data_IF_030174402702
#
_entry.id   IF_030174402702
#
_cell.length_a   1.000
_cell.length_b   1.000
_cell.length_c   1.000
_cell.angle_alpha   90.00
_cell.angle_beta   90.00
_cell.angle_gamma   90.00
#
_symmetry.space_group_name_H-M   'P 1'
#
loop_
_entity.id
_entity.type
_entity.pdbx_description
1 polymer ?
#
# COMPACT_ATOMS: atom_id res chain seq x y z
N UNK A 1 16.24 5.10 -28.07
CA UNK A 1 14.97 4.58 -28.59
C UNK A 1 14.80 3.43 -28.37
N UNK A 2 15.04 2.44 -26.88
CA UNK A 2 15.65 1.42 -26.82
C UNK A 2 15.20 0.44 -25.53
N UNK A 3 13.79 0.65 -25.35
CA UNK A 3 13.22 0.26 -24.02
C UNK A 3 11.98 -0.39 -24.95
N UNK A 4 11.34 -0.62 -25.33
CA UNK A 4 9.59 -1.56 -26.25
C UNK A 4 10.29 -2.81 -26.20
N UNK A 5 11.53 -3.53 -26.69
CA UNK A 5 11.15 -4.77 -27.03
C UNK A 5 10.95 -5.48 -26.37
N UNK A 6 11.57 -5.61 -24.75
CA UNK A 6 11.35 -6.86 -23.73
C UNK A 6 9.63 -6.92 -23.38
N UNK A 7 9.15 -6.11 -23.05
CA UNK A 7 7.48 -6.18 -22.67
C UNK A 7 6.89 -6.61 -23.60
N UNK A 8 7.14 -6.39 -25.24
CA UNK A 8 6.53 -7.23 -26.25
C UNK A 8 6.91 -8.54 -26.32
N UNK A 9 8.32 -8.87 -26.46
CA UNK A 9 8.86 -10.28 -25.98
C UNK A 9 8.16 -11.03 -25.34
N UNK A 10 7.84 -10.78 -23.67
CA UNK A 10 7.01 -11.05 -22.59
C UNK A 10 5.87 -11.22 -23.32
N UNK A 11 5.39 -10.35 -23.63
CA UNK A 11 3.90 -10.38 -24.14
C UNK A 11 4.03 -11.11 -25.17
N UNK A 12 4.38 -11.73 -26.07
CA UNK A 12 4.81 -12.48 -27.09
C UNK A 12 4.94 -13.46 -26.80
N UNK A 13 5.74 -14.17 -26.15
CA UNK A 13 5.57 -15.47 -25.55
C UNK A 13 4.12 -16.37 -24.84
N UNK A 14 3.60 -15.26 -24.56
CA UNK A 14 2.50 -15.83 -23.86
C UNK A 14 1.22 -15.56 -25.08
N UNK A 15 1.64 -15.29 -26.12
CA UNK A 15 0.38 -14.90 -27.14
C UNK A 15 0.53 -16.25 -28.86
N UNK A 16 1.67 -17.17 -28.16
CA UNK A 16 1.94 -18.28 -28.64
C UNK A 16 1.08 -19.97 -28.40
N UNK A 17 0.73 -19.54 -27.24
CA UNK A 17 -0.38 -20.60 -26.99
C UNK A 17 -1.90 -20.45 -26.55
N UNK A 18 -3.00 -21.04 -27.94
CA UNK A 18 -4.19 -20.82 -28.00
C UNK A 18 -4.48 -20.18 -28.95
N UNK A 19 -5.60 -20.98 -29.26
CA UNK A 19 -6.76 -20.67 -30.67
C UNK A 19 -7.92 -20.06 -29.76
N UNK A 20 -8.05 -19.61 -30.73
CA UNK A 20 -9.78 -18.88 -31.08
C UNK A 20 -10.39 -20.44 -29.98
N UNK A 21 -11.26 -19.90 -29.12
CA UNK A 21 -12.97 -20.18 -28.55
C UNK A 21 -13.04 -19.52 -27.32
N UNK A 22 -13.59 -18.66 -27.01
CA UNK A 22 -13.83 -18.38 -25.70
C UNK A 22 -15.34 -18.44 -25.20
N UNK A 23 -15.79 -19.65 -25.36
CA UNK A 23 -16.63 -20.34 -24.62
C UNK A 23 -16.19 -20.31 -23.03
N UNK A 24 -17.00 -20.02 -22.05
CA UNK A 24 -16.68 -21.07 -20.62
C UNK A 24 -16.77 -20.34 -19.67
N UNK A 25 -16.61 -18.92 -18.59
CA UNK A 25 -16.75 -18.12 -17.85
C UNK A 25 -18.16 -18.06 -17.48
N UNK A 26 -19.31 -18.52 -16.78
CA UNK A 26 -20.39 -18.12 -16.41
C UNK A 26 -20.09 -17.08 -15.09
N UNK A 27 -21.06 -15.89 -14.81
CA UNK A 27 -20.65 -15.30 -13.86
C UNK A 27 -20.65 -15.88 -12.38
N UNK A 28 -21.18 -16.83 -12.33
CA UNK A 28 -21.31 -17.88 -11.23
C UNK A 28 -19.04 -18.12 -11.12
N UNK A 29 -18.81 -18.74 -12.43
CA UNK A 29 -17.13 -18.92 -12.38
C UNK A 29 -16.29 -18.00 -12.18
N UNK A 30 -16.77 -16.32 -12.56
CA UNK A 30 -15.89 -15.41 -11.77
C UNK A 30 -16.10 -15.50 -10.94
N UNK A 31 -17.62 -15.27 -9.85
CA UNK A 31 -17.78 -15.42 -8.37
C UNK A 31 -16.36 -16.08 -7.49
N UNK A 32 -17.01 -17.24 -8.62
CA UNK A 32 -15.74 -18.53 -7.46
C UNK A 32 -14.28 -17.91 -7.77
N UNK A 33 -14.30 -17.93 -8.85
CA UNK A 33 -12.72 -17.26 -8.97
C UNK A 33 -12.19 -15.75 -8.38
N UNK A 34 -12.87 -15.14 -8.47
CA UNK A 34 -12.86 -14.39 -6.98
C UNK A 34 -12.06 -14.74 -5.51
N UNK A 35 -12.75 -15.63 -5.05
CA UNK A 35 -13.02 -16.12 -3.91
C UNK A 35 -11.68 -17.35 -3.44
N UNK A 36 -11.02 -18.39 -5.05
CA UNK A 36 -10.50 -19.13 -5.08
C UNK A 36 -8.80 -18.58 -5.80
N UNK A 37 -8.67 -17.04 -6.06
CA UNK A 37 -7.76 -16.78 -6.66
C UNK A 37 -7.32 -15.13 -6.12
N UNK A 38 -8.64 -14.59 -6.40
CA UNK A 38 -7.99 -12.71 -6.36
C UNK A 38 -8.21 -12.27 -4.72
N UNK A 39 -8.75 -13.07 -3.57
CA UNK A 39 -9.24 -12.37 -2.22
C UNK A 39 -7.62 -13.23 -1.79
N UNK A 40 -6.88 -14.46 -2.22
CA UNK A 40 -5.96 -14.76 -1.90
C UNK A 40 -4.71 -14.05 -2.39
N UNK A 41 -4.87 -13.57 -3.15
CA UNK A 41 -4.05 -13.10 -4.17
C UNK A 41 -3.86 -11.13 -3.57
N UNK A 42 -4.71 -10.32 -3.32
CA UNK A 42 -4.95 -9.33 -2.83
C UNK A 42 -4.95 -9.31 -1.11
N UNK A 43 -4.44 -10.96 -0.47
CA UNK A 43 -4.45 -10.39 0.86
C UNK A 43 -2.64 -10.71 0.98
N UNK A 44 -2.42 -9.91 2.26
CA UNK A 44 -1.17 -10.51 3.02
C UNK A 44 -1.29 -11.63 3.82
N UNK A 45 -2.36 -11.45 4.41
CA UNK A 45 -2.66 -12.78 5.22
C UNK A 45 -4.12 -13.54 4.80
N UNK A 46 -4.31 -14.55 4.33
CA UNK A 46 -6.00 -15.17 3.78
C UNK A 46 -6.06 -16.30 5.24
N UNK A 47 -7.39 -15.85 5.14
CA UNK A 47 -8.29 -17.08 5.80
C UNK A 47 -9.95 -16.67 5.45
N UNK A 48 -10.64 -17.91 6.16
CA UNK A 48 -12.01 -17.79 5.89
C UNK A 48 -12.54 -16.42 6.92
N UNK A 49 -11.87 -15.45 8.02
CA UNK A 49 -12.31 -14.68 8.59
C UNK A 49 -11.46 -13.25 7.56
N UNK A 50 -11.32 -14.03 6.79
CA UNK A 50 -10.37 -12.32 6.39
C UNK A 50 -11.67 -11.47 5.76
N UNK A 51 -11.79 -10.56 6.31
CA UNK A 51 -12.44 -9.35 5.89
C UNK A 51 -13.15 -9.27 4.11
N UNK A 52 -12.31 -9.11 2.91
CA UNK A 52 -12.00 -9.01 2.00
C UNK A 52 -13.52 -10.33 1.43
N UNK A 53 -13.09 -11.32 2.58
CA UNK A 53 -14.44 -12.35 2.14
C UNK A 53 -15.13 -12.42 3.25
N UNK A 54 -15.69 -12.31 4.32
CA UNK A 54 -16.54 -12.30 4.52
C UNK A 54 -17.47 -11.10 4.18
N UNK A 55 -16.68 -9.87 4.23
CA UNK A 55 -17.32 -8.87 3.24
C UNK A 55 -18.10 -8.62 2.30
N UNK A 56 -17.59 -9.51 1.16
CA UNK A 56 -17.95 -9.34 0.07
C UNK A 56 -18.81 -10.36 -0.19
N UNK A 57 -18.89 -11.80 0.93
CA UNK A 57 -20.13 -13.10 0.83
C UNK A 57 -20.93 -12.66 1.44
N UNK A 58 -21.33 -11.65 2.75
CA UNK A 58 -22.61 -10.84 3.55
C UNK A 58 -23.05 -10.00 2.14
N UNK A 59 -22.43 -9.26 1.23
CA UNK A 59 -22.82 -7.88 0.40
C UNK A 59 -23.41 -8.57 -0.83
N UNK A 60 -22.87 -9.48 -1.63
CA UNK A 60 -23.10 -9.80 -2.15
C UNK A 60 -24.09 -9.96 -2.99
N UNK A 61 -25.23 -10.33 -2.28
CA UNK A 61 -26.65 -10.23 -3.01
C UNK A 61 -27.32 -8.60 -2.71
N UNK A 62 -26.96 -8.03 -2.21
CA UNK A 62 -27.92 -6.79 -1.61
C UNK A 62 -26.89 -5.67 -2.58
N UNK A 63 -25.45 -5.72 -2.96
CA UNK A 63 -25.08 -4.40 -3.42
C UNK A 63 -24.43 -5.39 -5.16
N UNK A 64 -24.97 -4.75 -6.01
CA UNK A 64 -24.46 -5.18 -7.44
C UNK A 64 -23.30 -4.52 -7.43
N UNK A 65 -22.74 -3.63 -6.85
CA UNK A 65 -21.34 -3.06 -7.24
C UNK A 65 -20.48 -3.93 -7.17
N UNK A 66 -20.57 -4.63 -5.87
CA UNK A 66 -19.45 -5.61 -5.27
C UNK A 66 -19.51 -6.93 -6.37
N UNK A 67 -20.68 -7.04 -6.47
CA UNK A 67 -20.85 -8.21 -7.59
C UNK A 67 -20.18 -8.22 -8.79
N UNK A 68 -20.42 -6.95 -9.23
CA UNK A 68 -19.70 -6.45 -10.87
C UNK A 68 -17.97 -6.20 -10.55
N UNK A 69 -17.52 -5.77 -9.39
CA UNK A 69 -16.34 -5.33 -9.00
C UNK A 69 -15.44 -6.60 -8.77
N UNK A 70 -16.53 -7.93 -8.05
CA UNK A 70 -15.01 -9.16 -8.24
C UNK A 70 -15.05 -9.94 -9.32
N UNK A 71 -15.99 -9.40 -10.44
CA UNK A 71 -16.33 -10.60 -11.63
C UNK A 71 -14.79 -9.26 -12.29
N UNK A 72 -14.94 -8.23 -12.38
CA UNK A 72 -13.74 -7.19 -13.03
C UNK A 72 -12.58 -8.03 -12.70
N UNK A 73 -12.38 -7.92 -11.37
CA UNK A 73 -11.10 -8.14 -10.72
C UNK A 73 -10.58 -9.57 -11.31
N UNK A 74 -11.73 -10.42 -11.41
CA UNK A 74 -11.64 -11.91 -11.65
C UNK A 74 -10.52 -12.07 -13.54
N UNK A 75 -11.77 -11.11 -13.98
CA UNK A 75 -11.38 -11.07 -15.64
C UNK A 75 -9.95 -10.41 -15.83
N UNK A 76 -9.92 -9.30 -14.83
CA UNK A 76 -8.46 -8.45 -14.60
C UNK A 76 -7.35 -9.96 -14.74
N UNK A 77 -7.44 -10.17 -13.99
CA UNK A 77 -6.41 -11.56 -13.64
C UNK A 77 -6.16 -12.65 -14.80
N UNK A 78 -7.71 -13.12 -14.84
CA UNK A 78 -7.80 -14.42 -16.03
C UNK A 78 -7.11 -13.47 -17.78
N UNK A 79 -7.36 -12.01 -17.56
CA UNK A 79 -6.76 -11.78 -19.35
C UNK A 79 -5.04 -11.79 -19.09
N UNK A 80 -4.44 -12.28 -18.25
CA UNK A 80 -2.82 -12.43 -18.42
C UNK A 80 -2.72 -13.64 -19.18
N UNK A 81 -3.91 -14.90 -18.89
CA UNK A 81 -4.14 -16.13 -19.69
C UNK A 81 -4.66 -15.76 -21.20
N UNK A 82 -5.64 -15.01 -20.63
CA UNK A 82 -6.91 -15.19 -21.92
C UNK A 82 -7.18 -13.48 -22.60
N UNK A 83 -6.02 -12.94 -23.05
CA UNK A 83 -5.82 -11.07 -23.25
C UNK A 83 -7.62 -10.64 -23.79
N UNK A 84 -8.15 -11.94 -24.82
CA UNK A 84 -9.20 -11.50 -25.49
C UNK A 84 -10.59 -11.43 -24.66
N UNK A 85 -10.31 -11.43 -23.46
CA UNK A 85 -11.46 -11.45 -22.33
C UNK A 85 -10.99 -9.40 -21.56
N UNK A 86 -9.86 -9.20 -22.59
CA UNK A 86 -10.14 -7.08 -22.06
C UNK A 86 -11.36 -6.32 -21.76
N UNK A 87 -12.01 -6.50 -23.35
CA UNK A 87 -13.30 -5.98 -23.04
C UNK A 87 -14.62 -6.26 -22.37
N UNK A 88 -14.81 -7.61 -21.99
CA UNK A 88 -15.64 -7.92 -21.12
C UNK A 88 -14.94 -7.24 -19.89
N UNK A 89 -13.52 -7.36 -19.38
CA UNK A 89 -13.57 -6.96 -17.80
C UNK A 89 -13.58 -5.29 -17.72
N UNK A 90 -13.53 -4.46 -18.80
CA UNK A 90 -14.10 -2.92 -18.78
C UNK A 90 -15.48 -2.70 -18.80
N UNK A 91 -16.11 -3.72 -19.13
CA UNK A 91 -17.80 -3.64 -19.01
C UNK A 91 -18.04 -4.07 -17.87
N UNK A 92 -17.69 -5.08 -17.02
CA UNK A 92 -17.51 -5.39 -15.48
C UNK A 92 -17.52 -4.28 -15.10
N UNK A 93 -16.18 -3.70 -14.83
CA UNK A 93 -16.03 -2.54 -14.58
C UNK A 93 -16.72 -1.17 -14.36
N UNK A 94 -17.01 -0.84 -15.65
CA UNK A 94 -17.96 0.23 -16.12
C UNK A 94 -19.04 0.08 -15.87
N UNK A 95 -19.94 -1.33 -15.27
CA UNK A 95 -21.21 -1.71 -14.49
C UNK A 95 -20.88 -1.40 -12.70
N UNK A 96 -20.25 -2.10 -12.24
CA UNK A 96 -19.52 -1.56 -11.07
C UNK A 96 -19.79 -0.28 -10.77
N UNK A 97 -19.12 0.65 -11.93
CA UNK A 97 -18.87 1.87 -10.88
C UNK A 97 -20.42 2.76 -11.50
N UNK A 98 -21.17 2.21 -12.23
CA UNK A 98 -22.40 3.14 -12.56
C UNK A 98 -23.61 2.90 -11.25
N UNK A 99 -22.86 1.19 -10.63
CA UNK A 99 -23.62 0.98 -9.42
C UNK A 99 -23.27 1.56 -8.27
N UNK A 100 -21.75 2.05 -8.45
CA UNK A 100 -21.13 2.76 -6.76
C UNK A 100 -21.96 3.95 -7.05
N UNK A 101 -22.31 4.96 -8.33
CA UNK A 101 -22.04 6.14 -8.17
C UNK A 101 -23.88 6.04 -7.45
N UNK A 102 -24.70 5.20 -7.65
CA UNK A 102 -25.94 4.60 -6.97
C UNK A 102 -25.99 5.01 -5.50
N UNK A 103 -24.88 3.69 -5.07
CA UNK A 103 -24.86 3.64 -3.74
C UNK A 103 -23.82 4.59 -3.16
N UNK A 104 -23.45 5.48 -3.41
CA UNK A 104 -22.73 6.88 -3.12
C UNK A 104 -24.14 7.82 -2.99
N UNK A 105 -24.90 7.77 -3.91
CA UNK A 105 -25.73 8.70 -3.41
C UNK A 105 -26.88 8.19 -2.27
N UNK A 106 -27.01 7.27 -2.67
CA UNK A 106 -28.07 6.57 -1.64
C UNK A 106 -27.55 6.98 -0.22
N UNK A 107 -26.51 6.37 -0.12
CA UNK A 107 -26.14 7.14 1.30
C UNK A 107 -25.75 8.17 1.50
N UNK A 108 -25.16 9.20 0.71
CA UNK A 108 -25.23 10.41 1.06
C UNK A 108 -27.19 11.29 1.40
N UNK A 109 -28.27 10.79 0.34
CA UNK A 109 -29.24 11.03 0.52
C UNK A 109 -29.86 10.32 2.35
N UNK A 110 -29.66 9.51 2.33
CA UNK A 110 -30.30 8.82 3.76
C UNK A 110 -29.10 9.16 5.02
N UNK A 111 -28.14 9.69 4.64
CA UNK A 111 -26.70 10.14 5.79
C UNK A 111 -26.69 8.51 6.65
N UNK A 112 -26.12 7.79 5.58
CA UNK A 112 -25.94 6.39 6.45
C UNK A 112 -24.12 6.66 5.75
N UNK A 113 -23.15 5.30 6.27
CA UNK A 113 -21.68 5.16 6.34
C UNK A 113 -22.03 3.28 5.89
N UNK A 114 -21.89 3.07 4.76
CA UNK A 114 -22.33 1.50 4.71
C UNK A 114 -20.67 0.91 4.28
N UNK A 115 -20.27 0.34 4.60
CA UNK A 115 -19.01 -0.66 4.49
C UNK A 115 -18.92 -1.21 3.19
N UNK A 116 -20.11 -1.61 2.84
CA UNK A 116 -20.07 -2.45 1.04
C UNK A 116 -19.51 -1.50 0.38
N UNK A 117 -19.63 0.36 0.50
CA UNK A 117 -19.68 0.71 -0.50
C UNK A 117 -17.98 1.35 -0.17
N UNK A 118 -17.36 1.20 0.85
CA UNK A 118 -15.98 1.39 1.43
C UNK A 118 -15.50 0.16 0.47
N UNK A 119 -15.75 -0.74 0.69
CA UNK A 119 -15.17 -2.09 0.21
C UNK A 119 -14.93 -2.16 -1.28
N UNK A 120 -16.45 -1.57 -2.24
CA UNK A 120 -16.69 -1.43 -3.50
C UNK A 120 -15.33 -0.55 -3.71
N UNK A 121 -15.12 0.84 -3.12
CA UNK A 121 -14.33 2.18 -3.59
C UNK A 121 -12.73 1.36 -3.57
N UNK A 122 -12.39 0.44 -2.21
CA UNK A 122 -11.03 0.01 -1.84
C UNK A 122 -10.99 -1.28 -3.25
N UNK A 123 -11.50 -2.53 -3.16
CA UNK A 123 -11.39 -3.13 -4.62
C UNK A 123 -11.56 -2.47 -6.26
N UNK A 124 -12.00 -1.82 -6.53
CA UNK A 124 -12.20 -0.63 -7.39
C UNK A 124 -11.03 0.19 -7.87
N UNK A 125 -10.59 0.38 -6.64
CA UNK A 125 -9.46 1.69 -6.78
C UNK A 125 -7.69 1.07 -7.00
N UNK A 126 -7.76 -0.24 -5.75
CA UNK A 126 -6.48 -1.08 -6.05
C UNK A 126 -6.34 -1.64 -7.33
N UNK A 127 -7.33 -2.68 -7.56
CA UNK A 127 -7.61 -3.04 -8.81
C UNK A 127 -7.37 -1.87 -10.48
N UNK A 128 -7.40 -1.01 -10.12
CA UNK A 128 -7.79 0.24 -11.74
C UNK A 128 -6.13 -0.47 -12.09
N UNK A 129 -5.26 -0.82 -11.77
CA UNK A 129 -4.52 -0.70 -12.59
C UNK A 129 -4.12 -1.92 -13.24
N UNK A 130 -4.94 -3.47 -13.15
CA UNK A 130 -5.27 -4.27 -13.44
C UNK A 130 -6.01 -4.25 -15.26
N UNK A 131 -6.59 -3.22 -15.27
CA UNK A 131 -6.99 -3.12 -16.30
C UNK A 131 -6.84 -1.83 -17.46
N UNK A 132 -6.02 -1.13 -16.96
CA UNK A 132 -5.73 -0.17 -17.74
C UNK A 132 -3.52 0.32 -16.81
N UNK A 133 -2.74 0.13 -17.33
CA UNK A 133 -1.64 0.49 -16.64
C UNK A 133 -1.58 2.21 -16.01
N UNK A 134 -2.11 2.99 -16.65
CA UNK A 134 -1.78 4.33 -16.48
C UNK A 134 -3.23 4.74 -15.65
N UNK A 135 -4.28 4.00 -14.58
CA UNK A 135 -5.20 4.12 -13.72
C UNK A 135 -4.70 3.62 -12.81
N UNK A 136 -4.56 4.24 -11.63
CA UNK A 136 -3.68 4.33 -10.05
C UNK A 136 -5.09 4.55 -9.14
N UNK A 137 -6.44 4.61 -9.86
CA UNK A 137 -7.05 4.96 -9.06
C UNK A 137 -7.62 5.72 -8.37
N UNK A 138 -6.82 6.80 -8.32
CA UNK A 138 -7.00 7.79 -7.03
C UNK A 138 -8.39 8.28 -6.71
N UNK A 139 -9.25 8.40 -8.05
CA UNK A 139 -10.67 8.97 -7.66
C UNK A 139 -11.25 8.35 -7.00
N UNK A 140 -11.18 6.89 -6.83
CA UNK A 140 -12.00 6.10 -5.64
C UNK A 140 -11.17 6.35 -4.55
N UNK A 141 -10.06 6.60 -3.99
CA UNK A 141 -8.98 6.80 -3.02
C UNK A 141 -9.54 8.10 -2.67
N UNK A 142 -9.56 9.32 -3.58
CA UNK A 142 -10.40 10.32 -2.93
C UNK A 142 -11.35 10.51 -2.18
N UNK A 143 -12.72 9.69 -3.37
CA UNK A 143 -14.22 9.44 -2.38
C UNK A 143 -14.02 8.44 -1.25
N UNK A 144 -13.35 7.62 -0.54
CA UNK A 144 -12.75 6.60 0.27
C UNK A 144 -12.24 7.79 0.91
N UNK A 145 -11.30 8.89 0.97
CA UNK A 145 -10.76 9.64 1.78
C UNK A 145 -12.19 10.26 2.46
N UNK A 146 -13.17 11.25 1.94
CA UNK A 146 -14.14 11.41 2.00
C UNK A 146 -15.00 11.13 3.12
N UNK A 147 -15.27 9.71 2.55
CA UNK A 147 -16.61 8.93 3.69
C UNK A 147 -15.36 8.80 4.31
N UNK A 148 -14.04 8.14 4.84
CA UNK A 148 -13.54 7.78 6.21
C UNK A 148 -13.57 8.90 7.20
N UNK A 149 -13.47 10.25 6.42
CA UNK A 149 -13.20 11.05 7.45
C UNK A 149 -14.24 12.12 8.11
N UNK A 150 -15.46 10.97 7.02
CA UNK A 150 -17.18 11.38 7.55
C UNK A 150 -17.31 10.22 8.78
N UNK A 151 -16.63 9.07 8.60
CA UNK A 151 -16.72 8.22 10.13
C UNK A 151 -16.41 8.41 10.72
N UNK A 152 -14.86 8.83 10.85
CA UNK A 152 -14.12 9.02 12.01
C UNK A 152 -14.90 10.36 13.07
N UNK A 153 -15.06 11.07 12.22
CA UNK A 153 -16.04 12.98 12.87
C UNK A 153 -17.59 12.34 13.61
N UNK A 154 -18.01 11.12 13.11
CA UNK A 154 -19.08 10.66 13.25
C UNK A 154 -19.04 9.87 14.69
N UNK A 155 -17.58 9.23 14.92
CA UNK A 155 -17.37 8.41 16.17
C UNK A 155 -16.99 9.37 17.10
N UNK A 156 -16.01 10.28 16.61
CA UNK A 156 -15.99 11.75 17.93
C UNK A 156 -17.10 11.79 18.24
N UNK A 157 -18.49 12.19 17.92
CA UNK A 157 -19.17 13.03 18.21
C UNK A 157 -20.42 12.36 18.78
N UNK A 158 -20.19 10.52 18.57
CA UNK A 158 -21.61 9.95 19.02
C UNK A 158 -20.75 8.20 19.80
N UNK A 159 -21.37 8.10 20.92
CA UNK A 159 -20.97 7.06 21.80
C UNK A 159 -19.62 6.29 21.95
N UNK A 160 -19.00 7.08 23.45
CA UNK A 160 -17.67 5.79 23.88
C UNK A 160 -18.02 4.80 23.75
N UNK A 161 -17.30 3.73 22.74
CA UNK A 161 -16.89 2.61 23.59
C UNK A 161 -16.94 1.23 22.04
N UNK A 162 -17.25 1.53 21.60
CA UNK A 162 -16.96 0.19 20.52
C UNK A 162 -16.25 0.40 19.39
N UNK A 163 -14.64 0.40 19.28
CA UNK A 163 -13.81 -0.26 17.90
C UNK A 163 -14.29 -0.97 17.39
N UNK A 164 -15.66 -0.22 16.09
CA UNK A 164 -15.70 -1.13 14.92
C UNK A 164 -14.79 -2.23 14.15
N UNK A 165 -14.47 -3.17 14.33
CA UNK A 165 -13.64 -3.88 13.65
C UNK A 165 -13.37 -3.84 11.80
N UNK A 166 -15.11 -3.49 11.60
CA UNK A 166 -14.43 -3.03 10.06
C UNK A 166 -13.85 -1.70 9.64
N UNK A 167 -14.41 -0.58 10.59
CA UNK A 167 -13.70 0.70 10.31
C UNK A 167 -12.08 0.44 10.20
N UNK A 168 -11.63 0.39 11.51
CA UNK A 168 -10.19 -0.32 11.79
C UNK A 168 -9.36 -1.06 10.62
N UNK A 169 -9.98 -1.91 9.99
CA UNK A 169 -9.83 -2.30 8.90
C UNK A 169 -9.22 -1.73 7.31
N UNK A 170 -10.82 -1.13 7.58
CA UNK A 170 -11.13 -0.08 6.26
C UNK A 170 -9.70 1.12 6.70
N UNK A 171 -9.64 1.97 7.78
CA UNK A 171 -8.41 2.79 7.91
C UNK A 171 -6.88 2.36 7.80
N UNK A 172 -6.62 1.18 8.10
CA UNK A 172 -5.43 0.69 7.72
C UNK A 172 -5.24 0.36 6.37
N UNK A 173 -6.30 -0.52 5.65
CA UNK A 173 -6.18 -0.33 4.25
C UNK A 173 -6.05 0.41 3.53
N UNK A 174 -6.77 1.45 3.59
CA UNK A 174 -6.64 2.69 3.24
C UNK A 174 -5.35 3.44 3.46
N UNK A 175 -4.96 3.25 4.52
CA UNK A 175 -3.22 3.67 5.04
C UNK A 175 -2.18 3.53 3.91
N UNK A 176 -2.49 2.12 3.90
CA UNK A 176 -1.66 1.38 2.53
C UNK A 176 -1.84 1.66 1.57
N UNK A 177 -3.15 1.88 0.99
CA UNK A 177 -3.64 2.74 -0.55
C UNK A 177 -2.56 3.69 -0.77
N UNK A 178 -2.62 4.40 0.23
CA UNK A 178 -2.37 6.19 0.38
C UNK A 178 -0.89 6.11 0.14
N UNK A 179 -0.11 5.19 0.96
CA UNK A 179 1.56 5.30 0.98
C UNK A 179 1.58 4.77 -0.23
N UNK A 180 1.37 3.94 -1.23
CA UNK A 180 1.43 3.48 -2.42
C UNK A 180 1.06 4.64 -3.34
N UNK A 181 -0.03 5.43 -3.46
CA UNK A 181 -0.30 6.48 -4.23
C UNK A 181 0.97 7.33 -4.05
N UNK A 182 1.01 7.68 -2.69
CA UNK A 182 2.64 8.81 -2.66
C UNK A 182 3.91 8.50 -3.16
N UNK A 183 3.82 6.93 -3.22
CA UNK A 183 5.53 7.00 -4.67
C UNK A 183 5.13 6.90 -5.87
N UNK A 184 3.92 6.84 -6.28
CA UNK A 184 3.60 6.54 -7.76
C UNK A 184 2.82 7.74 -8.47
N UNK A 185 2.01 7.86 -8.46
CA UNK A 185 1.32 9.15 -8.67
C UNK A 185 2.50 10.19 -9.17
N UNK A 186 2.13 10.95 -10.14
CA UNK A 186 2.78 12.47 -11.07
C UNK A 186 2.22 13.28 -10.25
N UNK A 187 1.15 13.32 -9.63
CA UNK A 187 0.64 14.84 -9.02
C UNK A 187 0.56 14.99 -7.15
N UNK A 188 1.02 15.89 -6.71
CA UNK A 188 0.69 16.32 -5.05
C UNK A 188 -0.48 15.54 -4.75
N UNK A 189 -0.63 14.63 -4.31
CA UNK A 189 -1.62 14.13 -3.39
C UNK A 189 -2.09 15.48 -2.12
N UNK A 190 -3.32 15.55 -1.65
CA UNK A 190 -3.18 16.25 -0.48
C UNK A 190 -3.27 15.48 0.45
N UNK A 191 -2.72 15.54 1.64
CA UNK A 191 -2.36 14.67 2.71
C UNK A 191 -4.03 14.26 3.33
N UNK A 192 -4.08 12.80 3.37
CA UNK A 192 -5.56 12.41 4.43
C UNK A 192 -5.70 13.39 5.16
N UNK A 193 -4.50 13.64 6.10
CA UNK A 193 -4.41 14.12 7.45
C UNK A 193 -3.87 15.44 7.08
N UNK A 194 -4.65 16.22 6.69
CA UNK A 194 -4.26 17.54 6.57
C UNK A 194 -3.97 18.37 7.90
N UNK A 195 -2.40 18.73 7.46
CA UNK A 195 -1.78 19.91 8.26
C UNK A 195 -1.87 20.20 9.73
N UNK A 196 -2.36 19.26 10.70
CA UNK A 196 -1.69 19.17 12.00
C UNK A 196 -1.45 18.28 11.90
N UNK A 197 0.03 18.25 12.35
CA UNK A 197 0.83 17.44 12.71
C UNK A 197 0.51 16.67 13.90
N UNK A 198 0.16 15.23 13.38
CA UNK A 198 -0.79 13.95 14.13
C UNK A 198 0.30 14.01 15.36
N UNK A 199 0.10 14.22 16.30
CA UNK A 199 0.76 13.59 18.01
C UNK A 199 1.21 12.68 17.14
N UNK A 200 2.57 12.38 16.92
CA UNK A 200 3.17 10.77 16.51
C UNK A 200 2.87 9.81 18.13
N UNK A 201 1.49 9.51 18.16
CA UNK A 201 2.01 8.83 19.47
C UNK A 201 2.57 7.75 19.01
N UNK A 202 3.37 7.39 20.28
CA UNK A 202 3.95 5.79 20.19
C UNK A 202 3.35 5.31 19.90
N UNK A 203 3.30 3.63 19.13
CA UNK A 203 2.25 2.89 19.84
C UNK A 203 2.56 2.56 21.02
N UNK A 204 1.54 1.81 21.86
CA UNK A 204 1.49 1.40 23.31
C UNK A 204 1.66 -0.54 22.50
N UNK A 205 2.51 -0.91 22.62
CA UNK A 205 2.58 -2.35 22.25
C UNK A 205 1.59 -2.90 23.14
N UNK A 206 0.32 -3.38 22.22
CA UNK A 206 -0.21 -4.29 22.52
C UNK A 206 0.50 -5.91 22.61
N UNK A 207 0.40 -6.80 23.49
CA UNK A 207 0.68 -7.77 23.69
C UNK A 207 0.73 -9.09 22.68
N UNK A 208 -0.49 -8.64 21.92
CA UNK A 208 -1.26 -9.55 21.07
C UNK A 208 -1.88 -8.60 19.77
N UNK A 209 -0.69 -8.71 18.19
CA UNK A 209 -1.24 -8.24 17.50
C UNK A 209 -1.58 -9.15 16.42
N UNK A 210 -3.25 -9.43 16.18
CA UNK A 210 -3.61 -9.36 14.89
C UNK A 210 -3.27 -8.97 13.50
N UNK A 211 -2.61 -9.63 12.33
CA UNK A 211 -2.19 -9.44 11.15
C UNK A 211 -2.80 -9.09 10.65
N UNK A 212 -2.92 -8.06 9.52
CA UNK A 212 -4.01 -7.01 8.83
C UNK A 212 -4.67 -7.60 7.80
N UNK A 213 -5.35 -8.70 7.39
CA UNK A 213 -5.98 -9.11 5.87
C UNK A 213 -4.67 -8.54 4.45
N UNK A 214 -4.85 -7.40 4.37
CA UNK A 214 -4.57 -6.93 3.22
C UNK A 214 -3.22 -6.16 3.90
N UNK A 215 -2.37 -5.88 4.88
CA UNK A 215 -1.07 -5.34 4.79
C UNK A 215 -0.06 -6.12 5.96
N UNK A 216 -0.59 -6.68 6.73
CA UNK A 216 -0.11 -8.01 7.77
C UNK A 216 0.31 -7.20 8.36
N UNK A 217 1.53 -6.79 9.43
CA UNK A 217 2.15 -6.81 10.47
C UNK A 217 2.61 -5.08 10.66
N UNK A 218 2.52 -4.26 9.83
CA UNK A 218 3.55 -3.05 9.84
C UNK A 218 2.90 -1.68 9.34
N UNK A 219 1.37 -1.55 10.02
CA UNK A 219 0.73 -0.49 9.93
C UNK A 219 0.89 0.88 10.26
N UNK A 220 2.16 1.15 11.13
CA UNK A 220 2.47 2.29 11.73
C UNK A 220 3.49 2.52 10.55
N UNK A 221 4.34 1.81 10.00
CA UNK A 221 5.72 1.86 8.87
C UNK A 221 4.50 2.31 7.91
N UNK A 222 3.33 2.04 7.32
CA UNK A 222 3.13 2.58 5.93
C UNK A 222 2.32 3.84 6.02
N UNK A 223 1.96 4.33 7.52
CA UNK A 223 1.34 5.47 7.84
C UNK A 223 2.69 6.51 7.93
N UNK A 224 3.88 6.45 8.34
CA UNK A 224 5.15 6.72 8.04
C UNK A 224 5.56 7.17 6.63
N UNK A 225 5.81 5.66 5.36
CA UNK A 225 6.03 6.20 4.45
C UNK A 225 5.17 6.72 3.81
N UNK A 226 3.87 7.01 3.79
CA UNK A 226 2.58 8.06 3.30
C UNK A 226 3.00 9.15 3.67
N UNK A 227 3.50 9.71 4.67
CA UNK A 227 3.73 11.07 5.32
C UNK A 227 5.08 11.59 4.46
N UNK A 228 6.24 10.75 4.74
CA UNK A 228 7.53 10.39 3.80
C UNK A 228 7.51 11.05 1.79
N UNK A 229 6.83 9.47 1.39
CA UNK A 229 6.27 9.97 0.12
C UNK A 229 5.60 11.18 0.02
N UNK A 230 4.78 12.14 0.89
CA UNK A 230 4.05 13.47 0.83
C UNK A 230 5.14 14.47 0.53
N UNK A 231 6.48 14.57 1.59
CA UNK A 231 6.86 15.42 1.67
C UNK A 231 7.84 15.18 -0.13
N UNK A 232 8.77 14.21 -0.10
CA UNK A 232 9.52 14.07 -1.34
C UNK A 232 8.89 14.69 -2.51
N UNK A 233 7.67 14.66 -2.77
CA UNK A 233 6.51 14.71 -3.56
C UNK A 233 6.83 16.37 -3.46
N UNK A 234 6.54 16.84 -2.81
CA UNK A 234 6.52 18.73 -2.36
C UNK A 234 7.64 19.45 -3.00
N UNK A 235 9.08 18.31 -2.34
CA UNK A 235 10.19 18.59 -2.97
C UNK A 235 10.41 18.68 -3.94
N UNK A 236 10.26 17.42 -4.72
CA UNK A 236 10.19 17.21 -6.57
C UNK A 236 9.31 18.39 -7.02
N UNK A 237 8.70 18.80 -6.73
CA UNK A 237 7.26 19.80 -7.35
C UNK A 237 7.93 21.36 -7.31
N UNK A 238 8.42 21.70 -5.92
CA UNK A 238 9.84 22.36 -5.89
C UNK A 238 10.86 22.34 -6.60
N UNK A 239 11.80 21.94 -6.70
CA UNK A 239 12.89 21.69 -7.51
C UNK A 239 12.60 21.77 -9.37
N UNK A 240 11.29 21.82 -9.52
CA UNK A 240 10.76 22.01 -10.94
C UNK A 240 10.20 23.53 -10.78
N UNK A 241 9.79 24.13 -10.05
CA UNK A 241 9.39 25.27 -9.88
C UNK A 241 10.45 26.34 -9.93
N UNK A 242 10.94 26.60 -11.03
CA UNK A 242 12.37 27.31 -10.51
C UNK A 242 11.62 29.08 -10.56
N UNK A 243 11.33 29.54 -9.89
CA UNK A 243 11.12 31.16 -10.05
C UNK A 243 10.65 31.70 -8.77
N UNK A 244 10.66 33.45 -8.80
CA UNK A 244 11.42 34.02 -7.21
C UNK A 244 10.69 34.29 -6.39
N UNK A 245 9.71 33.40 -5.75
CA UNK A 245 9.26 33.23 -4.93
C UNK A 245 9.96 32.57 -3.91
N UNK A 246 11.06 33.19 -3.30
CA UNK A 246 12.30 32.31 -2.23
C UNK A 246 11.55 32.49 -0.72
N UNK A 247 10.29 33.15 -0.33
CA UNK A 247 10.32 33.34 1.05
C UNK A 247 9.47 32.47 1.29
N UNK A 248 8.85 31.99 0.74
CA UNK A 248 7.31 31.20 1.38
C UNK A 248 8.51 29.83 1.09
N UNK A 249 8.89 29.53 0.31
CA UNK A 249 9.78 28.43 -0.16
C UNK A 249 10.66 27.51 0.69
N UNK A 250 11.37 28.51 1.25
CA UNK A 250 12.17 28.30 2.46
C UNK A 250 11.79 28.13 3.97
N UNK A 251 10.76 28.23 4.09
CA UNK A 251 9.37 27.89 5.38
C UNK A 251 9.17 26.46 5.21
N UNK A 252 8.64 26.43 4.01
CA UNK A 252 8.45 24.97 3.42
C UNK A 252 8.75 23.51 3.62
N UNK A 253 10.65 24.05 3.27
CA UNK A 253 11.07 23.32 3.09
C UNK A 253 12.19 22.96 4.41
N UNK A 254 11.83 24.27 5.68
CA UNK A 254 12.31 23.90 6.53
C UNK A 254 11.22 23.17 7.68
N UNK A 255 10.08 22.77 7.53
CA UNK A 255 9.17 22.38 8.04
C UNK A 255 9.06 20.92 7.29
N UNK A 256 9.25 20.63 5.99
CA UNK A 256 9.54 19.73 5.94
C UNK A 256 10.68 18.67 6.16
N UNK A 257 11.96 19.49 6.43
CA UNK A 257 13.15 19.50 7.52
C UNK A 257 12.50 18.75 8.56
N UNK A 258 11.95 19.15 9.42
CA UNK A 258 12.06 19.12 11.24
C UNK A 258 10.39 18.13 10.91
N UNK A 259 9.89 17.55 10.11
CA UNK A 259 8.96 16.51 9.67
C UNK A 259 9.79 15.57 8.95
N UNK A 260 10.65 15.13 8.50
CA UNK A 260 11.42 14.53 8.20
C UNK A 260 12.25 13.94 9.14
N UNK A 261 12.79 14.60 9.91
CA UNK A 261 13.15 14.15 11.16
C UNK A 261 12.78 13.83 12.53
N UNK A 262 11.46 13.90 12.14
CA UNK A 262 10.43 13.30 13.37
C UNK A 262 9.88 12.36 12.70
N UNK A 263 9.55 12.02 11.52
CA UNK A 263 9.18 10.41 10.40
C UNK A 263 10.41 9.70 11.05
N UNK A 264 11.76 10.19 10.98
CA UNK A 264 13.12 9.32 11.14
C UNK A 264 13.19 8.77 12.48
N UNK A 265 12.88 9.24 13.85
CA UNK A 265 12.74 9.59 15.06
C UNK A 265 11.41 8.19 15.41
N UNK A 266 10.49 8.58 14.74
CA UNK A 266 9.48 7.60 14.79
C UNK A 266 9.75 6.33 14.30
N UNK A 267 9.98 6.25 12.82
CA UNK A 267 9.89 4.66 12.44
C UNK A 267 11.58 4.05 13.48
N UNK A 268 12.21 4.77 13.60
CA UNK A 268 13.11 4.16 14.98
C UNK A 268 12.31 3.45 16.09
N UNK A 269 11.46 3.87 16.46
CA UNK A 269 10.81 4.34 17.95
C UNK A 269 9.70 2.70 17.38
N UNK A 270 9.04 2.67 16.47
CA UNK A 270 8.36 1.28 15.73
C UNK A 270 9.38 0.24 15.94
N UNK A 271 8.88 -0.80 17.42
CA UNK A 271 8.87 -1.99 17.60
C UNK A 271 8.18 -2.77 16.79
N UNK A 272 8.77 -3.59 15.86
CA UNK A 272 8.10 -4.96 15.05
C UNK A 272 8.03 -5.79 15.84
N UNK A 273 6.76 -6.38 15.98
CA UNK A 273 6.31 -7.71 16.74
C UNK A 273 7.08 -8.70 16.61
N UNK A 274 7.37 -9.17 17.41
CA UNK A 274 8.32 -10.88 17.67
C UNK A 274 6.88 -12.11 17.11
N UNK A 275 7.56 -13.15 16.91
CA UNK A 275 6.73 -14.41 16.70
C UNK A 275 5.89 -14.79 17.49
N UNK A 276 6.30 -14.19 18.53
CA UNK A 276 5.25 -14.96 20.32
C UNK A 276 3.86 -13.62 20.80
N UNK A 277 4.58 -12.39 19.61
CA UNK A 277 3.46 -11.05 19.52
C UNK A 277 2.24 -11.50 18.62
N UNK A 278 2.74 -12.40 17.84
CA UNK A 278 1.52 -12.33 16.38
C UNK A 278 1.08 -13.35 16.97
N UNK A 279 -0.43 -13.20 16.66
CA UNK A 279 -1.69 -13.68 17.07
C UNK A 279 -1.75 -14.97 16.11
N UNK A 280 -1.83 -16.37 16.30
CA UNK A 280 -2.52 -17.49 15.65
C UNK A 280 -3.49 -17.34 14.69
N UNK A 281 -3.92 -16.49 13.47
CA UNK A 281 -4.75 -16.22 12.35
C UNK A 281 -5.06 -17.59 12.08
N UNK A 282 -6.71 -18.03 12.72
CA UNK A 282 -6.80 -20.00 12.31
C UNK A 282 -6.93 -20.00 10.81
N UNK A 283 -5.63 -21.10 11.12
CA UNK A 283 -4.95 -21.33 9.22
C UNK A 283 -4.27 -20.29 8.35
N UNK A 284 -3.30 -19.47 9.63
CA UNK A 284 -2.38 -18.75 8.67
C UNK A 284 -1.40 -20.01 7.63
N UNK A 285 -1.86 -19.16 6.36
CA UNK A 285 -0.96 -19.62 4.82
C UNK A 285 0.24 -19.27 5.00
N UNK A 286 0.40 -18.05 5.68
CA UNK A 286 2.08 -17.27 5.90
C UNK A 286 2.38 -17.69 7.46
N UNK A 287 4.17 -18.05 7.29
CA UNK A 287 4.59 -18.46 7.99
C UNK A 287 5.01 -16.66 8.67
N UNK A 288 4.93 -16.52 9.93
CA UNK A 288 5.32 -15.07 10.78
C UNK A 288 6.25 -14.47 10.88
N UNK A 289 7.18 -15.26 10.39
CA UNK A 289 8.73 -14.54 9.82
C UNK A 289 8.50 -13.97 8.56
N UNK A 290 8.10 -14.31 8.13
CA UNK A 290 7.91 -13.46 6.29
C UNK A 290 7.24 -11.76 6.75
N UNK A 291 6.40 -12.05 7.62
CA UNK A 291 5.28 -10.85 8.04
C UNK A 291 6.07 -9.90 8.37
N UNK A 292 6.65 -10.22 9.68
CA UNK A 292 8.15 -9.75 9.97
C UNK A 292 9.06 -8.97 9.15
N UNK A 293 9.76 -9.80 8.64
CA UNK A 293 10.79 -9.44 7.40
C UNK A 293 9.89 -8.58 6.67
N UNK A 294 8.87 -8.60 6.17
CA UNK A 294 8.55 -7.49 5.17
C UNK A 294 8.01 -6.29 5.99
N UNK A 295 7.58 -6.31 7.27
CA UNK A 295 7.56 -5.04 8.22
C UNK A 295 8.57 -4.31 8.00
N UNK A 296 9.86 -5.21 8.43
CA UNK A 296 11.58 -4.50 8.32
C UNK A 296 11.71 -3.97 7.41
N UNK A 297 11.62 -4.56 6.23
CA UNK A 297 12.02 -4.13 5.31
C UNK A 297 11.41 -3.06 4.23
N UNK A 298 10.23 -2.59 5.26
CA UNK A 298 9.09 -1.16 4.95
C UNK A 298 9.59 -0.45 5.72
N UNK A 299 10.37 -1.16 7.07
CA UNK A 299 10.88 -0.09 7.90
C UNK A 299 12.41 1.09 7.22
N UNK A 300 12.87 -0.15 6.98
CA UNK A 300 14.03 0.17 6.25
C UNK A 300 13.99 1.14 4.80
N UNK A 301 12.82 1.07 4.23
CA UNK A 301 12.57 1.84 2.78
C UNK A 301 12.51 3.22 3.34
N UNK A 302 11.87 3.18 4.62
CA UNK A 302 11.11 4.29 5.15
C UNK A 302 12.80 5.62 5.80
N UNK A 303 13.57 4.22 6.18
CA UNK A 303 15.23 5.31 6.02
C UNK A 303 15.93 5.51 4.74
N UNK A 304 15.82 4.63 4.32
CA UNK A 304 16.39 4.92 3.16
C UNK A 304 16.02 6.01 2.39
N UNK A 305 14.55 6.67 2.08
CA UNK A 305 14.34 7.14 1.35
C UNK A 305 13.97 8.68 2.16
N UNK A 306 14.55 8.73 3.42
CA UNK A 306 14.13 10.07 4.50
C UNK A 306 15.86 10.51 3.83
N UNK A 307 16.91 9.39 3.82
CA UNK A 307 18.08 9.75 4.14
C UNK A 307 18.91 10.32 2.78
N UNK A 308 18.30 9.44 1.44
CA UNK A 308 18.20 9.39 0.28
C UNK A 308 17.86 11.49 -0.05
N UNK A 309 16.82 11.87 0.43
CA UNK A 309 16.22 13.19 0.29
C UNK A 309 16.84 14.07 1.29
N UNK A 310 17.18 13.62 2.28
CA UNK A 310 18.01 14.54 3.64
C UNK A 310 18.68 14.20 3.81
N UNK A 311 20.38 14.31 3.30
CA UNK A 311 21.58 13.64 3.95
C UNK A 311 22.09 14.58 4.82
N UNK A 312 21.60 15.39 5.53
CA UNK A 312 21.56 16.49 6.88
C UNK A 312 21.54 15.51 7.87
N UNK A 313 20.34 14.94 7.51
CA UNK A 313 19.53 14.22 8.58
C UNK A 313 20.69 13.10 9.37
N UNK A 314 20.95 12.13 7.92
CA UNK A 314 21.99 11.09 7.99
C UNK A 314 23.69 11.60 8.74
N UNK A 315 23.33 12.22 8.06
CA UNK A 315 25.31 13.09 8.48
C UNK A 315 24.90 13.28 10.21
N UNK A 316 23.85 14.09 10.67
CA UNK A 316 23.50 14.37 11.94
C UNK A 316 23.39 13.25 12.46
N UNK A 317 22.99 11.97 12.26
CA UNK A 317 23.12 10.79 13.24
C UNK A 317 24.25 10.41 12.83
N UNK A 318 25.54 10.02 11.99
CA UNK A 318 26.47 9.57 12.27
C UNK A 318 27.11 10.47 12.95
N UNK A 319 27.34 11.55 13.20
CA UNK A 319 27.94 12.41 14.05
C UNK A 319 27.88 11.98 15.17
N UNK A 320 26.56 11.70 15.34
CA UNK A 320 25.91 11.26 16.78
C UNK A 320 26.15 9.61 17.58
N UNK A 321 26.91 8.89 16.59
CA UNK A 321 26.88 7.62 17.10
C UNK A 321 28.30 6.86 17.41
N UNK A 322 28.22 7.39 18.09
CA UNK A 322 29.12 7.23 19.39
C UNK A 322 28.86 5.63 20.05
N UNK A 323 27.59 5.44 20.14
CA UNK A 323 26.74 4.30 21.09
C UNK A 323 25.67 3.51 20.56
N UNK A 324 25.28 3.79 19.40
CA UNK A 324 24.05 3.04 19.41
C UNK A 324 24.31 2.59 18.00
N UNK A 325 23.54 1.02 18.42
CA UNK A 325 22.38 0.06 17.21
C UNK A 325 23.18 -1.17 16.22
N UNK A 326 23.45 -2.33 16.27
CA UNK A 326 23.50 -3.38 15.69
C UNK A 326 22.80 -4.08 14.01
N UNK A 327 21.60 -3.53 14.47
CA UNK A 327 20.88 -3.73 13.00
C UNK A 327 21.39 -3.67 11.96
N UNK A 328 22.01 -2.67 11.17
CA UNK A 328 22.13 -1.99 10.09
C UNK A 328 23.55 -2.43 9.53
N UNK A 329 24.39 -3.00 10.00
CA UNK A 329 25.98 -2.74 9.80
C UNK A 329 27.09 -4.01 10.05
N UNK A 330 26.26 -5.51 10.12
CA UNK A 330 27.27 -6.70 10.07
C UNK A 330 27.18 -7.09 8.47
N UNK A 331 26.92 -6.58 7.67
CA UNK A 331 26.88 -6.46 6.31
C UNK A 331 28.70 -5.43 5.60
N UNK A 332 29.56 -6.12 6.10
CA UNK A 332 30.57 -5.11 5.88
C UNK A 332 30.87 -4.97 4.31
N UNK A 333 30.15 -4.02 3.17
CA UNK A 333 30.75 -3.50 2.51
C UNK A 333 31.72 -2.77 2.52
N UNK A 334 33.09 -3.28 2.03
CA UNK A 334 34.59 -2.59 2.23
C UNK A 334 34.01 -1.28 1.90
N UNK A 335 33.88 0.07 2.53
CA UNK A 335 33.52 1.31 1.93
C UNK A 335 34.81 2.15 1.20
N UNK A 336 35.71 1.25 1.01
CA UNK A 336 36.79 1.53 0.30
C UNK A 336 36.67 1.29 -0.99
N UNK A 337 35.68 1.22 -2.05
CA UNK A 337 34.84 1.19 -3.13
C UNK A 337 34.09 2.54 -3.47
N UNK A 338 33.51 2.91 -2.50
CA UNK A 338 32.88 4.43 -2.47
C UNK A 338 33.87 5.48 -2.01
N UNK A 339 33.16 6.98 -2.83
CA UNK A 339 33.86 8.06 -2.85
C UNK A 339 33.59 8.91 -1.02
N UNK A 340 31.97 8.24 -1.25
CA UNK A 340 30.91 9.39 0.06
C UNK A 340 30.87 7.82 0.76
N UNK A 341 30.99 8.29 2.03
CA UNK A 341 30.59 7.44 3.20
C UNK A 341 28.89 7.48 3.18
N UNK A 342 28.14 8.81 3.00
CA UNK A 342 26.76 8.37 3.22
C UNK A 342 26.39 7.34 1.70
N UNK A 343 27.23 7.23 0.43
CA UNK A 343 26.37 6.76 -0.71
C UNK A 343 26.92 5.27 -0.02
N UNK A 344 27.70 4.70 0.62
CA UNK A 344 27.88 3.16 1.25
C UNK A 344 27.26 3.01 1.80
N UNK A 345 26.48 3.87 2.91
CA UNK A 345 25.23 3.85 3.64
C UNK A 345 24.32 3.44 2.96
N UNK A 346 23.46 4.14 2.11
CA UNK A 346 22.24 4.14 1.60
C UNK A 346 22.30 2.80 0.77
N UNK A 347 23.72 2.01 -0.25
CA UNK A 347 23.65 1.02 -0.64
C UNK A 347 23.42 -0.19 0.25
N UNK A 348 23.99 0.16 1.41
CA UNK A 348 24.16 -0.78 2.60
C UNK A 348 22.71 -0.89 2.72
N UNK A 349 21.80 -0.22 3.09
CA UNK A 349 20.25 -0.21 3.33
C UNK A 349 19.58 -0.64 2.43
N UNK A 350 20.03 -0.39 1.14
CA UNK A 350 19.21 -1.16 0.12
C UNK A 350 19.67 -2.77 -0.15
N UNK A 351 20.74 -2.78 0.25
CA UNK A 351 21.22 -4.54 -0.37
C UNK A 351 20.55 -4.96 1.51
N UNK A 352 20.27 -4.06 2.37
CA UNK A 352 19.67 -5.39 3.69
C UNK A 352 18.29 -5.56 3.37
N UNK A 353 17.61 -4.67 2.67
CA UNK A 353 16.51 -4.83 2.13
C UNK A 353 15.95 -5.55 1.21
N UNK A 354 16.77 -5.56 0.16
CA UNK A 354 16.76 -7.00 -0.64
C UNK A 354 17.10 -8.53 0.12
N UNK A 355 18.48 -8.44 1.47
CA UNK A 355 18.46 -10.19 2.03
C UNK A 355 17.10 -10.09 2.83
N UNK A 356 16.55 -9.13 3.39
CA UNK A 356 14.96 -9.66 3.93
C UNK A 356 14.17 -10.09 3.33
N UNK A 357 13.78 -9.33 2.06
CA UNK A 357 12.97 -9.99 1.09
C UNK A 357 13.26 -11.29 -0.07
N UNK A 358 14.79 -11.18 0.33
CA UNK A 358 15.28 -12.72 -0.39
C UNK A 358 14.85 -14.05 0.11
N UNK A 359 14.72 -13.62 1.50
CA UNK A 359 14.75 -15.07 2.39
C UNK A 359 13.23 -15.24 2.07
N UNK A 360 12.00 -14.58 1.53
CA UNK A 360 10.71 -15.08 1.57
C UNK A 360 10.36 -15.72 -0.18
N UNK A 361 9.76 -17.25 0.41
CA UNK A 361 9.59 -17.34 -1.01
C UNK A 361 8.67 -17.25 -1.89
N UNK A 362 8.68 -17.09 -3.30
CA UNK A 362 7.37 -16.46 -4.33
C UNK A 362 5.93 -16.90 -3.72
N UNK A 363 6.00 -18.18 -2.89
CA UNK A 363 4.31 -18.91 -2.54
C UNK A 363 3.84 -17.95 -1.61
N UNK A 364 5.02 -17.16 -0.58
CA UNK A 364 4.25 -16.91 0.87
C UNK A 364 3.42 -15.58 0.19
N UNK A 365 2.57 -15.34 0.49
CA UNK A 365 1.46 -14.22 0.30
C UNK A 365 2.21 -12.79 0.99
N UNK A 366 3.26 -12.60 1.92
CA UNK A 366 3.57 -11.33 1.92
C UNK A 366 4.25 -10.77 0.92
N UNK A 367 4.78 -11.99 0.01
CA UNK A 367 5.36 -11.36 -1.06
C UNK A 367 4.70 -10.12 -2.11
N UNK A 368 3.33 -10.17 -1.94
CA UNK A 368 2.17 -9.18 -2.44
C UNK A 368 2.86 -8.25 -2.66
N UNK A 369 3.36 -8.28 -1.29
CA UNK A 369 3.60 -6.54 -0.92
C UNK A 369 5.12 -6.00 -1.25
N UNK A 370 5.79 -6.96 -1.75
CA UNK A 370 7.03 -6.36 -1.96
C UNK A 370 7.22 -5.70 -2.89
N UNK A 371 6.21 -4.74 -3.85
CA UNK A 371 6.83 -4.44 -5.39
C UNK A 371 7.30 -2.79 -4.92
N UNK A 372 6.73 -2.13 -3.80
CA UNK A 372 7.07 -0.97 -3.56
C UNK A 372 8.99 -0.95 -2.70
N UNK A 373 9.02 -2.43 -1.76
CA UNK A 373 10.55 -3.01 -1.70
C UNK A 373 11.26 -2.98 -2.59
N UNK A 374 11.21 -4.04 -3.37
CA UNK A 374 11.49 -3.61 -4.81
C UNK A 374 12.08 -2.53 -5.52
N UNK A 375 11.38 -1.48 -6.01
CA UNK A 375 11.61 -0.26 -6.64
C UNK A 375 12.40 0.54 -5.26
N UNK A 376 12.44 0.90 -4.43
CA UNK A 376 12.94 1.99 -3.66
C UNK A 376 14.51 1.20 -3.58
N UNK A 377 14.91 -0.12 -3.16
CA UNK A 377 16.04 -0.72 -3.13
C UNK A 377 16.77 -0.65 -4.59
N UNK A 378 15.91 -0.41 -5.78
CA UNK A 378 16.34 -0.67 -6.93
C UNK A 378 16.63 0.78 -7.87
N UNK A 379 16.43 2.05 -6.81
CA UNK A 379 16.36 3.27 -7.29
C UNK A 379 17.82 3.84 -6.63
#
# INVERSE_FOLDING_TARGET
>A
NHSSGSASLLQSFYRLSMHDQISGFSDDSLVSHYFNHICPLFSAVDSEDNPLRTLVTSSLMDYPTIYFTIQSMAIGHLTNFYPSMVSLGIVKRSQAWIFLQRDLRRQRMENSLEYPVFLSLLLLGLSSAWHSQTHLGLPYLSLARCLMKSLLTRSEVGEAGSSRPEAEFFYTAMMYWEMLATFVDPVPITPFLSRAIPELKIPYRQRSVLPHALTGVANEVYYALAEIGGILRRRRDSDKRTFPFQKHENSISNLDNEWARSLENFLHSIEIPTEEDILDYKNLTVPKADLIQTAQAYRLVGLLEIYNAFPAILKERLCKRSIFDSFVLDSRIYHSAYQNENDALLVEIAINILDLVKCIPVRSSSCRLHHLLLVAAGS
#
